data_IF_569974436854
#
_entry.id   IF_569974436854
#
_cell.length_a   1.000
_cell.length_b   1.000
_cell.length_c   1.000
_cell.angle_alpha   90.00
_cell.angle_beta   90.00
_cell.angle_gamma   90.00
#
_symmetry.space_group_name_H-M   'P 1'
#
loop_
_entity.id
_entity.type
_entity.pdbx_description
1 polymer ?
#
# COMPACT_ATOMS: atom_id res chain seq x y z
N UNK A 1 -37.78 20.98 21.90
CA UNK A 1 -36.76 20.35 22.73
C UNK A 1 -35.23 20.56 21.35
N UNK A 2 -34.17 20.40 22.34
CA UNK A 2 -32.70 21.29 20.98
C UNK A 2 -31.85 20.21 20.40
N UNK A 3 -31.66 20.27 19.33
CA UNK A 3 -30.82 19.39 18.56
C UNK A 3 -29.14 19.93 18.79
N UNK A 4 -28.46 18.95 20.16
CA UNK A 4 -27.36 18.87 20.30
C UNK A 4 -26.51 19.25 18.87
N UNK A 5 -25.93 20.04 18.36
CA UNK A 5 -25.16 20.41 16.66
C UNK A 5 -23.86 20.17 17.66
N UNK A 6 -23.09 18.73 17.65
CA UNK A 6 -21.42 18.67 17.87
C UNK A 6 -20.89 19.83 16.42
N UNK A 7 -20.67 21.22 17.20
CA UNK A 7 -19.78 21.76 16.57
C UNK A 7 -18.59 21.18 17.36
N UNK A 8 -17.41 21.12 16.21
CA UNK A 8 -16.35 20.35 16.16
C UNK A 8 -15.48 21.77 16.87
N UNK A 9 -15.09 21.41 18.35
CA UNK A 9 -14.28 22.86 19.04
C UNK A 9 -12.80 22.45 18.02
N UNK A 10 -12.21 23.54 17.68
CA UNK A 10 -10.69 23.73 17.66
C UNK A 10 -9.72 23.38 18.36
N UNK A 11 -9.04 21.92 18.19
CA UNK A 11 -7.96 21.27 19.16
C UNK A 11 -7.45 22.54 19.50
N UNK A 12 -6.95 23.19 20.67
CA UNK A 12 -6.14 24.44 20.82
C UNK A 12 -4.77 23.08 20.82
N UNK A 13 -3.92 23.70 19.74
CA UNK A 13 -2.39 22.91 19.94
C UNK A 13 -1.34 24.18 20.50
N UNK A 14 -0.74 23.57 21.29
CA UNK A 14 0.58 24.27 22.04
C UNK A 14 1.33 24.83 21.33
N UNK A 15 2.22 26.23 21.39
CA UNK A 15 2.53 26.90 20.28
C UNK A 15 3.95 26.66 20.28
N UNK A 16 4.84 25.35 21.00
CA UNK A 16 6.16 25.27 21.08
C UNK A 16 6.53 24.00 20.66
N UNK A 17 5.28 22.84 19.47
CA UNK A 17 6.05 21.78 19.14
C UNK A 17 6.56 22.34 17.47
N UNK A 18 7.81 22.17 17.84
CA UNK A 18 8.39 22.39 16.13
C UNK A 18 8.20 21.18 15.53
N UNK A 19 7.23 21.63 14.24
CA UNK A 19 6.59 20.73 13.51
C UNK A 19 7.17 19.62 12.97
N UNK A 20 7.66 18.76 12.97
CA UNK A 20 8.49 17.89 12.27
C UNK A 20 7.69 17.65 10.76
N UNK A 21 8.16 17.80 9.88
CA UNK A 21 7.48 18.03 8.46
C UNK A 21 6.35 16.65 8.38
N UNK A 22 5.71 16.96 8.66
CA UNK A 22 4.37 16.07 8.74
C UNK A 22 4.07 15.10 7.43
N UNK A 23 5.31 14.45 7.10
CA UNK A 23 5.24 13.36 5.72
C UNK A 23 3.70 12.74 5.63
N UNK A 24 2.65 13.28 4.45
CA UNK A 24 1.26 13.19 4.25
C UNK A 24 1.56 11.94 2.90
N UNK A 25 0.65 11.56 2.41
CA UNK A 25 0.49 11.06 1.43
C UNK A 25 -1.08 11.23 1.01
N UNK A 26 -1.57 10.92 -0.17
CA UNK A 26 -2.58 11.07 -0.87
C UNK A 26 -2.88 9.11 -0.89
N UNK A 27 -4.39 9.49 -0.70
CA UNK A 27 -5.08 7.80 -1.59
C UNK A 27 -5.63 7.87 -2.81
N UNK A 28 -5.71 6.86 -3.41
CA UNK A 28 -5.14 5.61 -3.36
C UNK A 28 -3.25 5.75 -3.79
N UNK A 29 -2.42 5.10 -2.81
CA UNK A 29 -1.08 5.00 -2.98
C UNK A 29 -0.64 4.06 -4.59
N UNK A 30 -1.03 3.57 -4.51
CA UNK A 30 -1.24 2.63 -6.81
C UNK A 30 -2.43 2.62 -7.08
N UNK A 31 -2.64 3.79 -7.95
CA UNK A 31 -3.62 3.72 -9.02
C UNK A 31 -3.93 3.35 -9.95
N UNK A 32 -3.16 1.82 -9.70
CA UNK A 32 -3.66 0.81 -11.25
C UNK A 32 -3.97 -0.59 -10.61
N UNK A 33 -4.21 -1.56 -11.39
CA UNK A 33 -4.62 -3.05 -10.80
C UNK A 33 -3.78 -3.98 -9.98
N UNK A 34 -4.02 -3.89 -8.74
CA UNK A 34 -2.92 -4.65 -7.80
C UNK A 34 -3.93 -5.08 -6.96
N UNK A 35 -5.16 -6.22 -7.02
CA UNK A 35 -6.10 -6.57 -6.34
C UNK A 35 -4.77 -7.82 -5.18
N UNK A 36 -6.01 -8.52 -4.06
CA UNK A 36 -5.35 -9.25 -3.77
C UNK A 36 -4.22 -9.17 -2.65
N UNK A 37 -3.97 -8.35 -2.30
CA UNK A 37 -2.35 -7.82 -1.36
C UNK A 37 -2.42 -8.34 -0.49
N UNK A 38 -0.72 -9.29 -0.31
CA UNK A 38 -0.38 -9.30 0.78
C UNK A 38 0.49 -8.41 1.26
N UNK A 39 1.43 -7.85 2.12
CA UNK A 39 2.44 -6.81 2.76
C UNK A 39 3.01 -7.60 3.69
N UNK A 40 4.27 -7.67 3.52
CA UNK A 40 5.13 -8.12 4.92
C UNK A 40 5.99 -6.70 4.78
N UNK A 41 6.98 -6.86 6.29
CA UNK A 41 8.21 -6.23 6.73
C UNK A 41 9.39 -7.14 6.96
N UNK A 42 10.55 -6.41 6.10
CA UNK A 42 11.86 -7.67 6.53
C UNK A 42 13.26 -6.29 6.48
N UNK A 43 13.44 -5.92 8.13
CA UNK A 43 14.46 -5.16 8.53
C UNK A 43 13.51 -3.73 8.08
N UNK A 44 13.88 -2.97 7.49
CA UNK A 44 13.52 -1.38 7.15
C UNK A 44 12.98 -1.65 5.29
N UNK A 45 12.70 -2.59 4.55
CA UNK A 45 12.07 -2.33 3.78
C UNK A 45 10.38 -3.39 3.85
N UNK A 46 9.40 -3.14 3.49
CA UNK A 46 8.66 -3.57 3.10
C UNK A 46 8.30 -4.60 1.63
N UNK A 47 7.82 -5.58 1.54
CA UNK A 47 7.57 -6.23 0.45
C UNK A 47 5.80 -6.66 0.39
N UNK A 48 5.74 -6.85 -0.83
CA UNK A 48 3.87 -6.84 -1.28
C UNK A 48 3.99 -7.70 -2.06
N UNK A 49 3.19 -8.81 -2.45
CA UNK A 49 2.41 -9.67 -3.54
C UNK A 49 1.07 -9.28 -4.21
N UNK A 50 0.75 -9.56 -5.15
CA UNK A 50 -0.46 -9.18 -5.67
C UNK A 50 -1.01 -10.26 -6.78
N UNK A 51 -2.39 -10.66 -6.71
CA UNK A 51 -2.76 -11.79 -8.46
C UNK A 51 -2.64 -10.65 -9.46
N UNK A 52 -2.07 -11.87 -10.43
CA UNK A 52 -2.26 -11.60 -11.58
C UNK A 52 -2.99 -12.00 -12.89
N UNK A 53 -3.76 -12.80 -11.87
CA UNK A 53 -4.80 -13.91 -12.82
C UNK A 53 -3.89 -14.95 -13.56
N UNK A 54 -4.30 -14.61 -14.97
CA UNK A 54 -3.62 -15.59 -16.52
C UNK A 54 -2.43 -14.58 -16.94
N UNK A 55 -2.35 -13.51 -16.79
CA UNK A 55 -0.75 -12.82 -16.67
C UNK A 55 0.53 -13.09 -16.50
N UNK A 56 1.20 -13.30 -17.03
CA UNK A 56 3.01 -13.56 -16.94
C UNK A 56 3.85 -12.80 -17.35
N UNK A 57 4.61 -12.64 -16.67
CA UNK A 57 4.98 -13.24 -15.81
C UNK A 57 4.14 -13.33 -14.42
N UNK A 58 4.07 -13.86 -13.38
CA UNK A 58 3.02 -13.43 -12.50
C UNK A 58 3.56 -13.47 -11.49
N UNK A 59 2.39 -13.11 -9.88
CA UNK A 59 2.44 -12.60 -8.72
C UNK A 59 3.60 -11.59 -8.91
N UNK A 60 3.45 -10.74 -9.11
CA UNK A 60 4.50 -9.56 -8.94
C UNK A 60 4.89 -9.35 -7.26
N UNK A 61 6.35 -8.73 -7.17
CA UNK A 61 6.85 -8.64 -6.38
C UNK A 61 7.16 -7.35 -6.16
N UNK A 62 6.74 -6.71 -5.25
CA UNK A 62 7.13 -5.07 -5.06
C UNK A 62 7.72 -4.71 -3.79
N UNK A 63 8.10 -3.73 -3.64
CA UNK A 63 9.10 -3.55 -2.69
C UNK A 63 8.63 -1.30 -2.18
N UNK A 64 8.70 -1.10 -1.30
CA UNK A 64 8.79 -0.39 -0.48
C UNK A 64 9.55 0.28 0.98
N UNK A 65 10.26 1.29 0.65
CA UNK A 65 10.32 2.13 2.26
C UNK A 65 9.31 2.84 3.11
N UNK A 66 7.83 2.89 2.52
CA UNK A 66 7.37 4.03 3.37
C UNK A 66 6.10 3.80 3.06
N UNK A 67 5.70 2.63 2.05
CA UNK A 67 4.17 2.07 2.10
C UNK A 67 3.32 2.89 1.28
N UNK A 68 4.36 3.70 0.55
CA UNK A 68 3.12 4.70 -0.51
C UNK A 68 4.26 4.41 -1.62
N UNK A 69 5.51 5.07 -1.91
CA UNK A 69 6.19 4.57 -2.96
C UNK A 69 6.53 2.68 -3.68
N UNK A 70 5.90 2.53 -4.29
CA UNK A 70 6.22 0.87 -4.81
C UNK A 70 6.75 0.79 -5.50
N UNK A 71 7.59 -0.10 -5.88
CA UNK A 71 8.66 -0.63 -7.50
C UNK A 71 8.69 -2.43 -7.69
N UNK A 72 8.19 -2.84 -8.71
CA UNK A 72 8.13 -4.18 -8.63
C UNK A 72 9.48 -4.49 -9.41
N UNK A 73 10.34 -5.33 -7.89
CA UNK A 73 11.28 -6.30 -8.02
C UNK A 73 11.09 -7.41 -8.86
N UNK A 74 10.80 -8.37 -8.73
CA UNK A 74 10.18 -9.24 -9.29
C UNK A 74 9.64 -10.02 -10.06
N UNK A 75 8.66 -11.44 -10.26
CA UNK A 75 7.72 -11.92 -10.64
C UNK A 75 7.94 -13.42 -9.72
N UNK A 76 6.91 -13.99 -8.82
CA UNK A 76 7.24 -15.24 -8.43
C UNK A 76 7.48 -16.62 -9.67
N UNK A 77 5.99 -16.43 -10.28
CA UNK A 77 6.39 -17.49 -11.45
C UNK A 77 6.44 -16.55 -12.50
N UNK A 78 7.56 -17.48 -13.31
CA UNK A 78 8.04 -16.67 -14.69
C UNK A 78 6.99 -17.22 -15.75
N UNK A 79 6.49 -18.65 -15.76
CA UNK A 79 5.68 -19.03 -16.68
C UNK A 79 4.89 -20.10 -15.76
N UNK A 80 3.44 -20.39 -16.22
CA UNK A 80 2.24 -21.20 -15.61
C UNK A 80 2.32 -21.68 -16.84
N UNK A 81 2.33 -23.47 -16.72
CA UNK A 81 2.52 -24.34 -17.93
C UNK A 81 1.00 -25.11 -17.09
N UNK A 82 0.35 -25.56 -18.11
CA UNK A 82 -1.01 -26.36 -18.55
C UNK A 82 -0.15 -27.54 -17.70
N UNK A 83 -1.43 -28.15 -17.21
CA UNK A 83 -0.71 -29.57 -16.11
C UNK A 83 -1.43 -30.97 -16.89
N UNK A 84 -1.79 -30.67 -18.10
CA UNK A 84 -2.10 -32.15 -19.11
C UNK A 84 -0.07 -32.22 -19.58
N UNK A 85 0.06 -33.00 -19.19
CA UNK A 85 1.28 -33.87 -19.38
C UNK A 85 1.56 -34.71 -20.63
N UNK A 86 0.65 -34.46 -21.01
CA UNK A 86 0.08 -35.35 -22.39
C UNK A 86 0.86 -34.47 -24.26
#
# INVERSE_FOLDING_TARGET
EGKRTFADEPVKTDPTEKSADKKTFRNPVIYADVPDVDVIRVGNDFYMVSTTMHLMPAVPIMKSKDLVNWEIISYVVPEIKDSTGL
#
